data_IF_520899182712
#
_entry.id   IF_520899182712
#
_cell.length_a   1.000
_cell.length_b   1.000
_cell.length_c   1.000
_cell.angle_alpha   90.00
_cell.angle_beta   90.00
_cell.angle_gamma   90.00
#
_symmetry.space_group_name_H-M   'P 1'
#
loop_
_entity.id
_entity.type
_entity.pdbx_description
1 polymer ?
#
# COMPACT_ATOMS: atom_id res chain seq x y z
N UNK A 1 -14.76 26.12 0.88
CA UNK A 1 -13.39 26.09 1.45
C UNK A 1 -13.89 24.33 2.14
N UNK A 2 -13.10 23.41 1.35
CA UNK A 2 -13.17 21.55 1.77
C UNK A 2 -12.69 21.16 3.04
N UNK A 3 -13.47 20.76 4.01
CA UNK A 3 -13.07 20.38 5.16
C UNK A 3 -12.04 19.47 5.11
N UNK A 4 -11.13 19.46 4.90
CA UNK A 4 -9.65 18.38 5.40
C UNK A 4 -9.62 18.34 7.09
N UNK A 5 -10.29 17.85 7.37
CA UNK A 5 -10.52 16.98 8.73
C UNK A 5 -9.39 16.11 9.04
N UNK A 6 -8.47 16.10 9.58
CA UNK A 6 -7.72 14.97 10.15
C UNK A 6 -7.73 14.35 11.66
N UNK A 7 -9.07 13.88 11.83
CA UNK A 7 -9.28 13.40 13.19
C UNK A 7 -8.24 12.21 13.85
N UNK A 8 -8.09 12.16 15.20
CA UNK A 8 -7.56 10.88 15.85
C UNK A 8 -8.43 10.35 16.88
N UNK A 9 -8.98 9.03 16.16
CA UNK A 9 -9.83 8.43 17.03
C UNK A 9 -9.62 7.92 18.58
N UNK A 10 -8.40 8.18 18.84
CA UNK A 10 -7.52 8.40 20.43
C UNK A 10 -8.13 9.54 20.98
N UNK A 11 -8.63 10.61 20.31
CA UNK A 11 -8.19 11.65 21.18
C UNK A 11 -10.23 12.32 20.54
N UNK A 12 -10.99 11.40 20.02
CA UNK A 12 -12.22 12.40 19.84
C UNK A 12 -13.32 10.68 18.71
N UNK A 13 -13.05 10.22 20.33
CA UNK A 13 -14.03 8.45 19.48
C UNK A 13 -15.93 8.86 19.36
N UNK A 14 -15.81 10.29 20.14
CA UNK A 14 -17.46 10.43 20.50
C UNK A 14 -17.66 11.09 18.57
N UNK A 15 -16.99 11.98 18.33
CA UNK A 15 -16.98 12.39 16.84
C UNK A 15 -17.59 11.41 15.58
N UNK A 16 -16.74 10.25 15.68
CA UNK A 16 -16.59 9.12 15.13
C UNK A 16 -17.57 8.41 14.51
N UNK A 17 -19.15 8.54 15.97
CA UNK A 17 -19.99 8.56 16.19
C UNK A 17 -21.44 8.99 15.36
N UNK A 18 -20.75 10.09 14.56
CA UNK A 18 -21.81 11.01 13.31
C UNK A 18 -21.78 10.35 12.39
N UNK A 19 -20.97 9.00 12.09
CA UNK A 19 -20.91 8.61 10.94
C UNK A 19 -21.08 7.58 10.57
N UNK A 20 -21.99 6.72 9.73
CA UNK A 20 -22.26 5.44 9.12
C UNK A 20 -21.30 4.49 8.60
N UNK A 21 -20.87 4.97 7.59
CA UNK A 21 -19.74 3.62 6.89
C UNK A 21 -18.30 4.70 7.30
N UNK A 22 -17.43 3.15 6.73
CA UNK A 22 -15.90 3.13 6.93
C UNK A 22 -15.41 3.41 5.66
N UNK A 23 -14.50 3.72 4.85
CA UNK A 23 -13.97 3.16 3.57
C UNK A 23 -12.22 3.15 3.77
N UNK A 24 -12.00 2.02 3.68
CA UNK A 24 -10.42 1.58 2.77
C UNK A 24 -10.08 1.65 1.26
N UNK A 25 -9.02 2.39 1.46
CA UNK A 25 -8.81 2.40 0.04
C UNK A 25 -7.66 2.12 -0.84
N UNK A 26 -7.10 1.65 0.23
CA UNK A 26 -5.41 1.19 -0.30
C UNK A 26 -5.27 -0.25 0.59
N UNK A 27 -5.02 -1.24 -0.19
CA UNK A 27 -4.79 -2.69 0.41
C UNK A 27 -4.47 -3.27 -0.52
N UNK A 28 -3.41 -4.54 -0.73
CA UNK A 28 -2.59 -5.35 -1.24
C UNK A 28 -3.96 -6.79 -1.29
N UNK A 29 -3.76 -7.39 -2.28
CA UNK A 29 -3.78 -9.35 -2.33
C UNK A 29 -2.15 -10.11 -2.57
N UNK A 30 -2.47 -11.48 -3.12
CA UNK A 30 -1.41 -12.03 -3.56
C UNK A 30 -1.63 -11.90 -4.44
N UNK A 31 -2.52 -11.01 -5.84
CA UNK A 31 -2.21 -10.55 -7.19
C UNK A 31 -1.51 -9.54 -7.22
N UNK A 32 -0.74 -8.45 -5.95
CA UNK A 32 0.21 -7.45 -6.10
C UNK A 32 1.23 -8.51 -6.24
N UNK A 33 2.49 -7.24 -7.14
CA UNK A 33 3.78 -8.03 -7.41
C UNK A 33 4.49 -6.97 -6.40
N UNK A 34 4.79 -6.94 -5.36
CA UNK A 34 5.75 -5.95 -4.74
C UNK A 34 7.21 -6.63 -4.68
N UNK A 35 8.17 -5.09 -5.22
CA UNK A 35 9.63 -5.06 -5.37
C UNK A 35 10.28 -5.49 -4.40
N UNK A 36 11.45 -6.35 -4.57
CA UNK A 36 12.10 -6.47 -3.49
C UNK A 36 13.60 -5.55 -3.66
N UNK A 37 13.63 -4.65 -4.64
CA UNK A 37 15.06 -3.78 -4.83
C UNK A 37 15.68 -3.00 -3.35
N UNK A 38 14.51 -2.54 -2.63
CA UNK A 38 14.91 -1.57 -1.15
C UNK A 38 15.28 -3.02 -0.48
N UNK A 39 15.05 -3.81 -0.36
CA UNK A 39 15.41 -5.27 0.87
C UNK A 39 17.07 -4.79 1.32
N UNK A 40 17.95 -4.50 0.11
CA UNK A 40 18.89 -4.54 0.72
C UNK A 40 19.97 -3.22 1.34
N UNK A 41 19.37 -1.84 0.69
CA UNK A 41 19.21 -0.50 1.42
C UNK A 41 18.68 -0.78 2.69
N UNK A 42 17.54 -1.15 3.26
CA UNK A 42 17.11 -1.72 4.59
C UNK A 42 18.09 -2.43 5.14
N UNK A 43 18.75 -3.36 5.09
CA UNK A 43 19.05 -4.06 6.00
C UNK A 43 20.45 -3.93 6.30
N UNK A 44 21.31 -2.78 5.07
CA UNK A 44 22.55 -2.39 5.02
C UNK A 44 22.51 -1.33 6.64
N UNK A 45 21.26 -0.69 7.10
CA UNK A 45 21.12 -0.06 7.99
C UNK A 45 20.60 -0.59 9.35
N UNK A 46 21.18 -2.16 9.37
CA UNK A 46 20.97 -3.25 10.42
C UNK A 46 22.34 -3.36 11.33
N UNK A 47 22.59 -2.66 11.85
CA UNK A 47 23.63 -3.62 12.69
C UNK A 47 24.46 -4.92 12.41
N UNK A 48 25.32 -5.12 12.22
CA UNK A 48 25.73 -6.41 11.68
C UNK A 48 25.22 -6.88 10.39
N UNK A 49 24.08 -6.52 9.72
CA UNK A 49 23.52 -7.20 8.59
C UNK A 49 24.33 -7.05 7.14
N UNK A 50 24.99 -5.35 7.32
CA UNK A 50 26.06 -5.41 6.30
C UNK A 50 27.17 -6.52 5.79
N UNK A 51 27.99 -7.07 6.77
CA UNK A 51 28.14 -8.17 6.45
C UNK A 51 27.61 -9.42 6.41
N UNK A 52 26.63 -9.91 6.66
CA UNK A 52 25.62 -10.76 6.38
C UNK A 52 25.39 -10.79 4.97
N UNK A 53 24.80 -9.74 4.33
CA UNK A 53 24.56 -9.26 2.91
C UNK A 53 25.70 -9.63 2.32
N UNK A 54 27.25 -8.86 2.76
CA UNK A 54 28.71 -8.71 1.88
C UNK A 54 28.44 -10.26 1.71
N UNK A 55 28.22 -11.62 2.51
CA UNK A 55 29.01 -12.75 2.52
C UNK A 55 28.01 -13.26 1.38
N UNK A 56 26.47 -12.88 1.78
CA UNK A 56 25.59 -13.25 1.01
C UNK A 56 25.69 -12.44 -0.68
N UNK A 57 26.09 -11.59 -1.24
CA UNK A 57 26.82 -10.73 -2.46
C UNK A 57 27.68 -11.94 -3.06
N UNK A 58 28.25 -12.47 -2.37
CA UNK A 58 29.60 -13.30 -2.52
C UNK A 58 29.17 -15.21 -3.01
N UNK A 59 28.07 -15.65 -2.27
CA UNK A 59 27.15 -16.65 -2.68
C UNK A 59 27.32 -16.85 -3.94
N UNK A 60 27.83 -17.93 -4.55
CA UNK A 60 26.97 -18.81 -5.61
C UNK A 60 25.78 -18.86 -6.69
N UNK A 61 25.10 -18.82 -5.07
CA UNK A 61 23.32 -18.83 -5.67
C UNK A 61 22.83 -17.85 -5.12
N UNK A 62 23.35 -16.39 -5.58
CA UNK A 62 22.77 -15.11 -5.19
C UNK A 62 21.39 -15.03 -5.55
N UNK A 63 20.61 -14.44 -5.46
CA UNK A 63 19.18 -13.67 -5.37
C UNK A 63 19.58 -12.51 -5.96
N UNK A 64 19.40 -11.91 -7.11
CA UNK A 64 19.69 -10.40 -7.80
C UNK A 64 18.21 -9.95 -7.25
N UNK A 65 17.86 -9.02 -5.91
CA UNK A 65 17.07 -8.48 -5.77
C UNK A 65 16.07 -7.50 -6.60
N UNK A 66 17.08 -7.17 -7.66
CA UNK A 66 16.14 -6.47 -9.02
C UNK A 66 15.04 -7.50 -9.66
N UNK A 67 15.68 -8.94 -10.19
CA UNK A 67 14.77 -9.77 -10.29
C UNK A 67 13.66 -10.21 -9.20
N UNK A 68 13.92 -10.01 -8.03
CA UNK A 68 13.23 -10.80 -7.50
C UNK A 68 12.11 -10.05 -6.53
N UNK A 69 10.65 -10.60 -6.61
CA UNK A 69 9.27 -9.64 -5.97
C UNK A 69 8.44 -11.14 -4.92
N UNK A 70 7.90 -10.53 -4.47
CA UNK A 70 6.75 -10.85 -3.36
C UNK A 70 5.85 -10.70 -4.16
N UNK A 71 4.71 -11.62 -3.30
CA UNK A 71 2.93 -11.18 -3.24
C UNK A 71 3.03 -11.26 -2.11
N UNK A 72 2.11 -10.67 -1.17
CA UNK A 72 1.07 -10.92 -0.05
C UNK A 72 0.24 -11.83 0.10
N UNK A 73 0.46 -12.45 1.18
CA UNK A 73 -0.62 -13.64 1.35
C UNK A 73 -1.62 -13.52 1.33
N UNK A 74 -2.59 -12.51 1.50
CA UNK A 74 -4.27 -13.20 1.84
C UNK A 74 -4.78 -12.78 0.05
N UNK A 75 -5.43 -13.90 0.42
CA UNK A 75 -6.58 -14.42 -0.94
C UNK A 75 -7.55 -13.10 -0.98
N UNK A 76 -7.90 -12.26 -2.10
CA UNK A 76 -8.68 -11.32 -2.21
C UNK A 76 -9.92 -11.17 -0.88
N UNK A 77 -10.55 -12.38 -1.09
CA UNK A 77 -11.94 -12.61 -0.03
C UNK A 77 -11.35 -13.32 1.41
N UNK A 78 -10.19 -12.80 1.63
CA UNK A 78 -10.07 -12.78 2.92
C UNK A 78 -9.03 -11.34 3.54
N UNK A 79 -8.32 -10.69 2.37
CA UNK A 79 -8.23 -9.72 2.75
C UNK A 79 -9.46 -8.73 2.47
N UNK A 80 -10.21 -8.62 1.93
CA UNK A 80 -11.81 -7.94 1.72
C UNK A 80 -12.83 -8.82 3.37
N UNK A 81 -12.13 -9.71 3.71
CA UNK A 81 -13.21 -10.47 5.08
C UNK A 81 -12.39 -9.35 6.57
N UNK A 82 -10.96 -8.97 6.31
CA UNK A 82 -10.17 -9.08 7.27
C UNK A 82 -10.58 -7.44 7.35
N UNK A 83 -11.04 -6.24 6.43
CA UNK A 83 -10.83 -4.72 6.32
C UNK A 83 -12.43 -4.64 6.83
N UNK A 84 -13.60 -5.52 6.08
CA UNK A 84 -14.97 -5.61 6.52
C UNK A 84 -15.25 -5.66 8.09
N UNK A 85 -14.56 -6.60 8.64
CA UNK A 85 -14.27 -7.07 10.18
C UNK A 85 -13.89 -5.75 10.93
N UNK A 86 -12.95 -5.62 10.61
CA UNK A 86 -11.97 -4.25 11.21
C UNK A 86 -12.93 -2.91 11.37
N UNK A 87 -14.13 -2.48 10.35
CA UNK A 87 -14.75 -1.61 9.90
C UNK A 87 -15.53 -1.89 10.67
N UNK A 88 -16.40 -2.98 10.68
CA UNK A 88 -17.62 -3.09 11.43
C UNK A 88 -17.52 -3.22 12.83
N UNK A 89 -16.29 -3.39 13.76
CA UNK A 89 -16.03 -3.26 14.91
C UNK A 89 -16.21 -2.12 15.23
N UNK A 90 -16.20 -0.96 14.43
CA UNK A 90 -15.90 0.49 15.09
C UNK A 90 -17.87 0.99 14.94
N UNK A 91 -18.59 -0.22 14.31
CA UNK A 91 -20.14 0.29 14.05
C UNK A 91 -20.48 0.73 12.94
N UNK A 92 -19.65 0.68 11.99
CA UNK A 92 -19.84 1.44 10.62
C UNK A 92 -20.08 0.07 9.87
N UNK A 93 -20.48 0.80 8.59
CA UNK A 93 -20.76 -0.10 7.31
C UNK A 93 -19.62 0.05 6.50
N UNK A 94 -18.84 -1.15 6.12
CA UNK A 94 -17.49 -1.16 5.45
C UNK A 94 -17.89 -0.97 3.97
N UNK A 95 -17.39 0.35 2.83
CA UNK A 95 -16.95 0.34 2.01
C UNK A 95 -15.02 -0.12 2.08
N UNK A 96 -14.77 -0.81 0.97
CA UNK A 96 -13.34 -1.56 0.53
C UNK A 96 -13.13 -1.48 -0.77
N UNK A 97 -12.01 -0.83 -1.04
CA UNK A 97 -10.94 -0.72 -2.32
C UNK A 97 -10.13 -1.40 -2.09
N UNK A 98 -9.46 -2.96 -3.17
CA UNK A 98 -8.26 -3.49 -3.07
C UNK A 98 -7.64 -2.84 -4.12
N UNK A 99 -6.71 -2.34 -3.92
CA UNK A 99 -5.73 -1.72 -5.01
C UNK A 99 -4.49 -2.58 -5.38
N UNK A 100 -4.33 -4.01 -5.78
CA UNK A 100 -2.74 -4.83 -6.38
C UNK A 100 -2.37 -3.95 -6.86
N UNK A 101 -1.05 -3.83 -7.04
CA UNK A 101 0.06 -2.95 -8.22
C UNK A 101 -0.20 -4.00 -9.81
N UNK A 102 -0.79 -2.81 -10.47
CA UNK A 102 -1.02 -2.65 -12.22
C UNK A 102 -1.68 -4.21 -12.13
N UNK A 103 -2.93 -4.55 -11.27
CA UNK A 103 -3.73 -5.58 -11.37
C UNK A 103 -5.03 -5.32 -10.72
N UNK A 104 -6.28 -6.15 -11.59
CA UNK A 104 -7.46 -5.71 -11.09
C UNK A 104 -8.25 -7.48 -10.56
N UNK A 105 -7.82 -8.31 -10.98
CA UNK A 105 -7.83 -9.54 -10.51
C UNK A 105 -9.17 -9.60 -9.12
N UNK A 106 -8.03 -9.34 -8.09
CA UNK A 106 -8.79 -9.26 -7.10
C UNK A 106 -9.97 -8.82 -7.08
N UNK A 107 -10.45 -7.45 -7.36
CA UNK A 107 -11.83 -7.03 -7.68
C UNK A 107 -12.69 -7.70 -8.65
N UNK A 108 -11.88 -8.06 -9.80
CA UNK A 108 -12.95 -8.63 -10.64
C UNK A 108 -13.60 -10.27 -9.86
N UNK A 109 -12.78 -10.65 -9.50
CA UNK A 109 -13.11 -12.47 -8.79
C UNK A 109 -14.07 -11.67 -7.54
N UNK A 110 -13.66 -10.66 -6.90
CA UNK A 110 -14.70 -10.52 -5.74
C UNK A 110 -16.10 -10.10 -5.92
N UNK A 111 -16.07 -9.12 -7.21
CA UNK A 111 -17.39 -8.32 -8.15
C UNK A 111 -18.61 -10.03 -8.48
N UNK A 112 -17.88 -11.20 -8.20
CA UNK A 112 -18.66 -12.36 -8.73
C UNK A 112 -19.65 -12.43 -7.63
N UNK A 113 -19.12 -12.25 -5.83
CA UNK A 113 -19.39 -12.70 -4.43
C UNK A 113 -20.05 -11.55 -3.81
N UNK A 114 -19.78 -10.44 -4.56
CA UNK A 114 -20.16 -9.41 -3.50
C UNK A 114 -20.53 -7.78 -4.01
N UNK A 115 -21.29 -7.23 -3.61
CA UNK A 115 -22.16 -6.05 -4.26
C UNK A 115 -20.81 -4.86 -4.61
N UNK A 116 -20.92 -4.53 -5.86
CA UNK A 116 -19.94 -3.63 -6.72
C UNK A 116 -19.94 -2.39 -6.26
N UNK A 117 -21.22 -2.03 -4.92
CA UNK A 117 -21.53 -0.47 -4.58
C UNK A 117 -20.56 -1.25 -3.64
N UNK A 118 -20.15 -1.64 -2.57
CA UNK A 118 -19.56 -1.93 -2.05
C UNK A 118 -17.59 -2.46 -1.80
N UNK A 119 -17.32 -2.99 -2.79
CA UNK A 119 -16.17 -3.26 -3.04
C UNK A 119 -16.09 -2.86 -5.33
N UNK A 120 -15.48 -1.88 -5.22
CA UNK A 120 -15.12 -0.99 -6.37
C UNK A 120 -14.12 -2.23 -7.00
N UNK A 121 -13.82 -1.96 -8.23
CA UNK A 121 -12.47 -2.17 -9.19
C UNK A 121 -11.84 -1.21 -9.33
N UNK A 122 -10.28 -1.34 -8.50
CA UNK A 122 -9.60 -0.87 -8.36
C UNK A 122 -8.04 -1.18 -8.60
N UNK A 123 -7.38 -0.12 -8.74
CA UNK A 123 -5.92 -0.61 -8.99
C UNK A 123 -4.98 0.41 -8.52
N UNK A 124 -3.74 0.11 -7.64
CA UNK A 124 -2.45 0.92 -7.37
C UNK A 124 -1.60 1.03 -8.93
N UNK A 125 -1.79 2.34 -9.82
CA UNK A 125 -1.11 2.01 -10.67
C UNK A 125 0.48 2.44 -10.84
N UNK A 126 1.81 1.64 -10.73
CA UNK A 126 2.65 2.49 -11.12
C UNK A 126 2.90 3.18 -11.93
N UNK A 127 3.47 4.70 -12.07
CA UNK A 127 3.30 5.58 -12.68
C UNK A 127 5.31 5.78 -12.73
N UNK A 128 6.48 5.36 -13.44
CA UNK A 128 7.52 5.81 -13.70
C UNK A 128 7.18 6.89 -15.12
N UNK A 129 7.91 8.21 -14.03
CA UNK A 129 7.94 8.99 -14.67
C UNK A 129 9.13 10.41 -14.41
N UNK A 130 9.96 10.95 -14.97
CA UNK A 130 10.88 11.65 -14.90
C UNK A 130 11.92 11.21 -14.02
N UNK A 131 12.35 9.73 -14.42
CA UNK A 131 13.47 9.39 -13.28
C UNK A 131 13.16 8.70 -11.88
N UNK A 132 11.96 8.97 -11.97
CA UNK A 132 11.24 8.51 -10.53
C UNK A 132 10.09 7.42 -10.36
N UNK A 133 9.37 6.56 -9.64
CA UNK A 133 8.17 6.63 -10.06
C UNK A 133 7.10 6.96 -8.97
N UNK A 134 5.98 7.05 -9.60
CA UNK A 134 4.92 7.64 -8.71
C UNK A 134 3.61 6.80 -8.37
N UNK A 135 3.23 6.70 -7.55
CA UNK A 135 1.81 5.79 -7.43
C UNK A 135 -0.05 6.54 -7.83
N UNK A 136 -0.22 6.34 -8.94
CA UNK A 136 -1.73 6.41 -8.66
C UNK A 136 -2.83 5.74 -8.53
N UNK A 137 -3.65 5.50 -6.74
CA UNK A 137 -4.87 4.89 -6.91
C UNK A 137 -6.11 5.39 -7.92
N UNK A 138 -6.21 4.73 -8.39
CA UNK A 138 -7.35 4.83 -9.60
C UNK A 138 -8.34 3.45 -8.94
N UNK A 139 -9.54 4.30 -8.48
CA UNK A 139 -10.87 3.55 -7.35
C UNK A 139 -11.55 3.93 -8.68
N UNK A 140 -12.89 2.62 -8.59
CA UNK A 140 -14.23 2.30 -8.99
C UNK A 140 -14.20 2.63 -10.81
N UNK A 141 -13.20 1.76 -11.29
CA UNK A 141 -13.00 1.42 -12.77
C UNK A 141 -14.52 1.14 -13.55
N UNK A 142 -14.96 1.27 -14.15
CA UNK A 142 -16.30 1.08 -14.78
C UNK A 142 -15.68 -0.37 -15.11
N UNK A 143 -16.48 -1.34 -15.09
CA UNK A 143 -16.44 -2.80 -15.00
C UNK A 143 -16.16 -3.03 -16.53
N UNK A 144 -17.08 -2.43 -17.53
CA UNK A 144 -17.58 -2.82 -19.07
C UNK A 144 -15.89 -2.61 -19.79
N UNK A 145 -15.02 -1.29 -18.86
CA UNK A 145 -13.47 -0.64 -19.69
C UNK A 145 -12.53 -1.29 -19.13
N UNK A 146 -12.81 -2.15 -17.45
CA UNK A 146 -11.60 -1.86 -16.45
C UNK A 146 -10.40 -2.61 -17.39
N UNK A 147 -10.41 -3.62 -18.41
CA UNK A 147 -9.58 -4.32 -18.59
C UNK A 147 -9.52 -3.55 -20.12
N UNK A 148 -9.45 -2.65 -21.24
CA UNK A 148 -9.53 -1.66 -21.67
C UNK A 148 -8.49 -0.96 -20.99
N UNK A 149 -8.44 -0.29 -19.49
CA UNK A 149 -7.79 0.75 -19.05
C UNK A 149 -6.16 0.13 -18.97
N UNK A 150 -6.52 -0.95 -17.84
CA UNK A 150 -5.57 -1.95 -17.41
C UNK A 150 -4.94 -2.10 -18.26
N UNK A 151 -5.07 -2.15 -19.95
CA UNK A 151 -4.23 -2.37 -21.48
C UNK A 151 -3.31 -1.36 -21.26
N UNK A 152 -4.19 -0.21 -21.58
CA UNK A 152 -3.43 0.81 -21.88
C UNK A 152 -2.20 1.99 -20.69
N UNK A 153 -2.77 1.71 -19.38
CA UNK A 153 -1.93 1.91 -17.96
C UNK A 153 -0.83 0.92 -18.29
N UNK A 154 -0.89 -0.16 -18.90
CA UNK A 154 0.35 -1.23 -18.85
C UNK A 154 0.65 -1.08 -19.78
N UNK A 155 0.93 -0.52 -21.37
CA UNK A 155 1.17 0.35 -22.17
C UNK A 155 2.48 1.71 -21.91
N UNK A 156 1.65 2.62 -21.32
CA UNK A 156 1.90 3.67 -20.73
C UNK A 156 3.40 2.92 -19.91
N UNK A 157 3.17 2.27 -18.86
CA UNK A 157 4.23 1.63 -17.34
C UNK A 157 5.27 1.25 -18.45
N UNK A 158 5.53 0.33 -19.59
CA UNK A 158 6.03 -0.43 -20.08
C UNK A 158 6.72 0.74 -21.23
N UNK A 159 6.16 1.94 -21.44
CA UNK A 159 6.81 2.78 -22.44
C UNK A 159 6.46 4.35 -22.22
N UNK A 160 7.04 4.97 -21.38
CA UNK A 160 6.36 5.85 -19.82
C UNK A 160 6.99 7.13 -21.55
N UNK A 161 5.63 7.90 -21.41
CA UNK A 161 5.61 8.96 -22.29
C UNK A 161 4.85 10.30 -21.50
N UNK A 162 5.22 11.16 -21.23
CA UNK A 162 4.67 12.12 -20.83
C UNK A 162 3.28 12.96 -21.38
N UNK A 163 3.21 13.13 -22.47
CA UNK A 163 1.77 13.46 -23.59
C UNK A 163 0.84 12.23 -22.97
N UNK A 164 1.00 11.25 -23.24
CA UNK A 164 0.16 9.78 -22.69
C UNK A 164 -0.12 9.61 -21.52
N UNK A 165 1.02 10.15 -20.57
CA UNK A 165 0.47 10.01 -19.55
C UNK A 165 -0.85 11.09 -19.05
N UNK A 166 -0.57 12.46 -19.47
CA UNK A 166 -1.75 13.56 -19.28
C UNK A 166 -3.16 13.01 -19.63
N UNK A 167 -2.49 12.17 -21.23
CA UNK A 167 -3.71 12.07 -21.90
C UNK A 167 -4.99 10.89 -20.91
N UNK A 168 -4.00 9.89 -20.53
CA UNK A 168 -4.46 8.73 -19.77
C UNK A 168 -5.04 9.66 -18.61
N UNK A 169 -4.84 9.54 -17.67
CA UNK A 169 -5.11 10.76 -16.71
C UNK A 169 -6.28 11.95 -16.84
N UNK A 170 -6.01 12.59 -17.39
CA UNK A 170 -7.45 13.61 -18.05
C UNK A 170 -8.51 12.55 -18.26
N UNK A 171 -8.66 11.57 -19.03
CA UNK A 171 -9.43 10.87 -19.55
C UNK A 171 -10.36 9.72 -18.83
N UNK A 172 -9.33 9.57 -17.88
CA UNK A 172 -9.99 8.81 -16.45
C UNK A 172 -10.86 9.91 -15.37
N UNK A 173 -10.39 10.81 -15.83
CA UNK A 173 -10.70 12.25 -14.65
C UNK A 173 -12.11 12.61 -15.26
N UNK A 174 -12.34 12.93 -16.65
CA UNK A 174 -13.58 12.61 -16.97
C UNK A 174 -14.75 11.92 -16.97
N UNK A 175 -14.37 10.63 -16.09
CA UNK A 175 -15.35 9.73 -15.42
C UNK A 175 -15.61 10.18 -14.54
N UNK A 176 -17.21 10.64 -14.30
CA UNK A 176 -17.25 11.08 -12.68
C UNK A 176 -17.43 9.65 -11.13
N UNK A 177 -17.76 8.76 -12.12
CA UNK A 177 -17.47 7.50 -10.86
C UNK A 177 -15.77 7.27 -10.86
N UNK A 178 -14.89 7.83 -11.17
CA UNK A 178 -13.56 7.60 -10.59
C UNK A 178 -12.81 8.37 -10.34
N UNK A 179 -12.06 7.85 -9.11
CA UNK A 179 -11.33 8.41 -8.14
C UNK A 179 -10.15 8.44 -8.26
N UNK A 180 -8.89 9.02 -8.58
CA UNK A 180 -8.22 9.26 -8.85
C UNK A 180 -7.13 10.08 -7.58
N UNK A 181 -6.41 9.07 -7.07
CA UNK A 181 -5.56 9.82 -6.06
C UNK A 181 -4.03 9.59 -6.03
N UNK A 182 -3.19 10.66 -5.43
CA UNK A 182 -1.59 10.67 -5.79
C UNK A 182 -1.18 10.03 -4.62
N UNK A 183 -1.36 8.48 -4.45
CA UNK A 183 -0.63 7.24 -2.97
C UNK A 183 1.04 8.03 -2.72
N UNK A 184 0.75 7.92 -1.58
CA UNK A 184 2.30 8.46 -0.48
C UNK A 184 3.26 9.06 -1.57
N UNK A 185 2.74 10.30 -2.19
CA UNK A 185 3.61 11.27 -2.64
C UNK A 185 5.22 11.40 -2.88
N UNK A 186 5.29 11.27 -1.42
CA UNK A 186 6.81 11.34 -0.65
C UNK A 186 8.01 9.74 -0.31
N UNK A 187 6.85 8.94 -0.99
CA UNK A 187 7.49 7.20 -1.03
C UNK A 187 8.60 7.56 -1.69
N UNK A 188 9.86 7.63 -2.09
CA UNK A 188 11.15 7.24 -2.48
C UNK A 188 11.48 5.56 -2.69
N UNK A 189 11.69 5.27 -3.79
CA UNK A 189 11.78 3.88 -4.26
C UNK A 189 12.99 4.07 -4.35
N UNK A 190 13.91 2.38 -4.05
CA UNK A 190 15.19 2.20 -3.97
C UNK A 190 15.94 2.38 -5.62
N UNK A 191 17.00 3.43 -4.91
CA UNK A 191 17.84 3.77 -6.30
C UNK A 191 17.43 4.97 -6.61
N UNK A 192 16.00 5.47 -6.65
CA UNK A 192 15.19 6.87 -7.23
C UNK A 192 16.07 7.83 -6.56
N UNK A 193 17.17 8.49 -6.71
CA UNK A 193 17.91 9.76 -6.23
C UNK A 193 16.36 11.13 -5.55
N UNK A 194 16.55 11.52 -4.20
CA UNK A 194 15.15 12.07 -3.28
C UNK A 194 15.04 13.87 -4.21
N UNK A 195 16.13 13.81 -4.86
CA UNK A 195 15.82 14.93 -5.80
C UNK A 195 15.45 14.98 -7.16
N UNK A 196 15.62 13.93 -8.21
CA UNK A 196 14.72 13.48 -8.78
C UNK A 196 13.46 13.25 -8.83
N UNK A 197 12.98 12.56 -7.69
CA UNK A 197 11.97 11.99 -6.95
C UNK A 197 10.89 13.88 -6.90
N UNK A 198 11.33 14.89 -6.05
CA UNK A 198 10.74 15.34 -5.84
C UNK A 198 10.38 16.68 -7.02
N UNK A 199 11.40 16.82 -8.51
CA UNK A 199 11.38 17.60 -9.40
C UNK A 199 9.91 16.79 -10.36
N UNK A 200 10.02 14.95 -9.75
CA UNK A 200 9.11 14.43 -10.82
C UNK A 200 7.99 14.39 -10.29
N UNK A 201 7.32 14.77 -9.18
CA UNK A 201 5.96 14.99 -7.89
C UNK A 201 5.77 16.65 -8.70
N UNK A 202 6.67 17.37 -8.34
CA UNK A 202 6.36 18.95 -8.77
C UNK A 202 5.85 18.98 -9.99
N UNK A 203 6.71 18.44 -11.28
CA UNK A 203 6.03 18.53 -12.38
C UNK A 203 4.56 17.76 -12.27
N UNK A 204 4.52 16.55 -12.11
CA UNK A 204 3.53 16.00 -12.12
C UNK A 204 2.12 17.02 -11.84
N UNK A 205 2.53 17.14 -10.59
CA UNK A 205 1.26 18.60 -9.55
C UNK A 205 1.38 19.75 -10.67
N UNK A 206 2.44 20.30 -11.27
CA UNK A 206 2.09 21.31 -12.20
C UNK A 206 1.25 21.05 -13.45
N UNK A 207 1.29 19.80 -13.69
CA UNK A 207 1.07 19.46 -15.73
C UNK A 207 -0.39 18.60 -15.09
N UNK A 208 -0.67 17.58 -13.88
CA UNK A 208 -2.14 16.85 -13.79
C UNK A 208 -2.67 17.08 -12.66
N UNK A 209 -2.43 18.46 -11.79
CA UNK A 209 -2.84 18.33 -10.25
C UNK A 209 -4.98 18.87 -10.49
N UNK A 210 -5.16 19.16 -12.06
CA UNK A 210 -6.53 19.40 -12.13
C UNK A 210 -7.25 17.69 -12.15
N UNK A 211 -6.84 17.15 -12.58
CA UNK A 211 -7.27 15.49 -13.11
C UNK A 211 -6.81 14.75 -11.78
N UNK A 212 -5.70 14.95 -10.89
CA UNK A 212 -5.88 14.38 -9.41
C UNK A 212 -6.86 15.02 -8.34
N UNK A 213 -7.75 13.98 -7.55
CA UNK A 213 -8.81 14.31 -7.38
C UNK A 213 -8.65 14.58 -5.43
N UNK A 214 -7.29 13.21 -4.91
CA UNK A 214 -7.34 13.71 -3.71
C UNK A 214 -5.69 13.17 -3.28
N UNK A 215 -5.20 13.45 -2.05
CA UNK A 215 -3.72 13.03 -1.93
C UNK A 215 -3.77 11.77 -0.90
N UNK A 216 -3.36 11.05 -0.79
CA UNK A 216 -3.47 9.97 0.46
C UNK A 216 -2.06 10.29 1.15
N UNK A 217 -2.91 10.29 2.79
CA UNK A 217 -2.41 10.19 4.25
C UNK A 217 -2.19 8.44 4.41
N UNK A 218 -1.21 7.76 4.38
CA UNK A 218 -0.94 6.40 4.28
C UNK A 218 -0.23 5.78 5.63
N UNK A 219 -1.06 5.20 6.07
CA UNK A 219 -1.24 4.58 7.38
C UNK A 219 0.26 3.90 7.68
N UNK A 220 0.96 3.42 7.02
CA UNK A 220 2.13 2.56 6.78
C UNK A 220 3.27 4.11 6.96
N UNK A 221 3.01 5.11 6.72
CA UNK A 221 4.32 5.83 6.84
C UNK A 221 4.63 6.41 8.19
N UNK A 222 5.53 7.32 7.82
CA UNK A 222 5.69 8.44 9.35
C UNK A 222 4.94 9.49 9.34
N UNK A 223 4.69 10.01 11.06
CA UNK A 223 4.24 11.45 10.72
C UNK A 223 4.96 12.47 9.92
N UNK A 224 6.31 12.39 10.16
CA UNK A 224 6.61 13.28 9.06
C UNK A 224 6.58 13.28 8.13
N UNK A 225 6.23 12.53 7.06
CA UNK A 225 6.20 12.45 5.44
C UNK A 225 4.83 12.29 5.58
N UNK A 226 3.91 11.85 6.19
CA UNK A 226 2.38 12.16 6.28
C UNK A 226 1.97 13.67 6.63
N UNK A 227 2.80 14.33 7.22
CA UNK A 227 2.54 15.83 8.02
C UNK A 227 2.96 16.57 6.02
N UNK A 228 4.32 16.30 5.61
CA UNK A 228 4.27 17.31 4.03
C UNK A 228 3.35 16.77 3.15
N UNK A 229 2.16 15.65 2.96
CA UNK A 229 0.72 15.17 2.63
C UNK A 229 0.27 16.29 3.43
N UNK A 230 -0.23 16.42 4.22
CA UNK A 230 -0.93 17.67 4.55
C UNK A 230 -0.53 19.11 4.28
N UNK A 231 0.33 19.33 4.14
CA UNK A 231 0.74 20.98 3.70
C UNK A 231 1.12 20.78 1.69
N UNK A 232 0.78 19.83 1.37
CA UNK A 232 1.06 19.88 -0.33
C UNK A 232 -0.83 19.81 -0.30
N UNK A 233 -1.36 18.66 0.30
CA UNK A 233 -2.86 19.05 0.08
C UNK A 233 -3.57 20.45 0.63
N UNK A 234 -3.12 20.82 1.31
CA UNK A 234 -3.21 22.42 1.74
C UNK A 234 -2.81 23.18 0.60
N UNK A 235 -1.91 23.12 0.08
CA UNK A 235 -1.20 24.07 -0.89
C UNK A 235 -1.78 24.49 -2.04
N UNK A 236 -2.52 22.92 -2.59
CA UNK A 236 -3.21 22.26 -4.17
C UNK A 236 -4.60 22.73 -3.90
N UNK A 237 -4.97 22.78 -2.58
CA UNK A 237 -6.65 22.69 -1.83
C UNK A 237 -6.92 21.25 -2.77
N UNK A 238 -6.44 20.20 -2.56
CA UNK A 238 -7.07 18.69 -2.36
C UNK A 238 -7.29 18.86 -1.38
N UNK A 239 -8.69 17.41 -1.33
CA UNK A 239 -8.87 16.70 -0.09
C UNK A 239 -7.51 15.90 0.36
N UNK A 240 -7.87 15.16 1.55
CA UNK A 240 -7.06 14.15 1.79
C UNK A 240 -7.91 12.94 1.68
N UNK A 241 -7.32 11.69 1.89
CA UNK A 241 -7.52 10.69 1.54
C UNK A 241 -6.60 9.11 2.64
N UNK A 242 -7.59 8.67 3.29
CA UNK A 242 -6.77 7.33 4.01
C UNK A 242 -6.04 6.20 3.38
N UNK A 243 -4.74 6.18 2.71
CA UNK A 243 -4.27 4.79 2.47
C UNK A 243 -4.02 3.73 3.54
N UNK A 244 -4.94 2.37 3.94
CA UNK A 244 -3.93 1.61 4.62
C UNK A 244 -2.95 1.17 4.09
N UNK A 245 -2.58 0.66 2.86
CA UNK A 245 -1.33 0.48 2.04
C UNK A 245 -1.08 -1.01 2.85
N UNK A 246 -2.25 -2.03 3.23
CA UNK A 246 -2.13 -3.23 4.33
C UNK A 246 -1.36 -4.33 3.09
N UNK A 247 -0.46 -4.95 3.30
CA UNK A 247 0.22 -6.09 2.71
C UNK A 247 -0.05 -7.25 3.30
N UNK A 248 -0.75 -7.67 4.37
CA UNK A 248 -0.90 -8.73 5.35
C UNK A 248 -2.17 -8.75 6.78
N UNK A 249 -1.93 -8.72 7.64
CA UNK A 249 -2.80 -9.16 8.60
C UNK A 249 -2.93 -7.79 9.36
N UNK A 250 -2.04 -6.80 9.44
CA UNK A 250 -1.94 -5.49 10.56
C UNK A 250 -3.01 -5.01 10.76
N UNK A 251 -3.29 -4.74 11.76
CA UNK A 251 -4.32 -3.52 11.96
C UNK A 251 -4.46 -2.64 10.41
N UNK A 252 -5.75 -1.80 10.35
CA UNK A 252 -5.92 -0.78 9.88
C UNK A 252 -5.25 0.33 10.33
N UNK A 253 -4.27 1.72 10.14
CA UNK A 253 -3.60 2.42 11.11
C UNK A 253 -4.65 3.59 10.66
N UNK A 254 -5.08 3.61 9.26
CA UNK A 254 -5.86 5.09 8.88
C UNK A 254 -6.83 4.82 8.14
N UNK A 255 -7.96 5.66 8.24
CA UNK A 255 -9.52 4.87 7.58
C UNK A 255 -10.50 6.70 7.18
N UNK A 256 -10.77 6.84 6.31
CA UNK A 256 -11.87 7.34 6.03
C UNK A 256 -13.46 6.97 6.61
N UNK A 257 -14.55 7.83 6.90
CA UNK A 257 -15.52 7.83 7.67
C UNK A 257 -16.70 9.07 6.75
N UNK A 258 -17.75 8.73 6.26
CA UNK A 258 -18.49 9.06 5.67
C UNK A 258 -20.22 8.57 6.00
N UNK A 259 -21.01 9.30 5.59
CA UNK A 259 -22.66 9.11 5.68
C UNK A 259 -22.91 8.25 4.02
N UNK A 260 -21.65 8.28 3.06
CA UNK A 260 -22.06 7.79 2.15
C UNK A 260 -22.44 6.16 2.00
N UNK A 261 -23.49 5.78 1.23
CA UNK A 261 -24.21 4.69 1.70
C UNK A 261 -23.70 3.77 0.10
N UNK A 262 -23.08 4.25 -0.51
CA UNK A 262 -22.25 3.89 -1.46
C UNK A 262 -20.66 3.94 -1.98
N UNK A 263 -19.78 3.18 -2.55
CA UNK A 263 -18.30 3.68 -2.96
C UNK A 263 -18.75 5.01 -3.89
N UNK A 264 -19.79 4.71 -4.81
CA UNK A 264 -19.82 5.84 -6.01
C UNK A 264 -20.02 7.50 -5.00
N UNK A 265 -20.74 7.46 -4.06
CA UNK A 265 -21.42 8.53 -3.64
C UNK A 265 -20.27 9.03 -2.48
N UNK A 266 -19.21 7.96 -2.18
CA UNK A 266 -17.86 8.28 -1.69
C UNK A 266 -17.04 8.82 -2.39
N UNK A 267 -16.96 8.58 -3.67
CA UNK A 267 -15.99 9.22 -4.60
C UNK A 267 -16.85 10.26 -4.80
N UNK A 268 -18.18 10.66 -5.08
CA UNK A 268 -18.82 12.07 -5.44
C UNK A 268 -18.13 13.09 -4.65
N UNK A 269 -18.39 12.70 -3.27
CA UNK A 269 -17.65 13.45 -1.53
C UNK A 269 -16.71 13.99 -1.80
N UNK A 270 -15.76 13.14 -2.15
CA UNK A 270 -14.17 13.67 -2.40
C UNK A 270 -13.78 14.61 -3.60
N UNK A 271 -14.36 14.18 -4.55
CA UNK A 271 -14.51 15.14 -5.86
C UNK A 271 -14.91 16.48 -5.83
N UNK A 272 -15.93 16.65 -4.56
CA UNK A 272 -16.73 17.90 -4.38
C UNK A 272 -15.82 18.30 -3.44
N UNK A 273 -14.81 18.07 -3.00
CA UNK A 273 -14.11 18.74 -1.73
C UNK A 273 -13.83 18.26 -0.75
N UNK A 274 -14.83 16.82 0.04
CA UNK A 274 -15.47 16.46 1.30
C UNK A 274 -14.67 15.50 1.33
N UNK A 275 -13.70 15.37 2.54
CA UNK A 275 -13.16 13.88 3.08
C UNK A 275 -13.18 14.35 4.84
N UNK A 276 -13.33 13.11 5.62
CA UNK A 276 -13.15 12.86 6.94
C UNK A 276 -11.90 11.74 6.83
N UNK A 277 -11.07 12.13 7.23
CA UNK A 277 -10.12 10.92 7.14
C UNK A 277 -9.63 10.88 8.78
N UNK A 278 -9.53 9.73 9.43
CA UNK A 278 -9.38 9.35 10.87
C UNK A 278 -8.28 8.37 11.23
N UNK A 279 -7.22 9.00 11.92
CA UNK A 279 -6.00 8.13 12.64
C UNK A 279 -6.70 6.96 13.87
N UNK A 280 -6.11 5.88 13.50
CA UNK A 280 -6.73 4.75 13.96
C UNK A 280 -5.74 4.62 15.10
N UNK A 281 -5.76 3.85 16.13
CA UNK A 281 -4.68 3.90 17.44
C UNK A 281 -3.77 2.97 17.33
N UNK A 282 -3.56 2.17 16.45
CA UNK A 282 -2.78 1.30 15.86
C UNK A 282 -1.69 2.43 15.22
N UNK A 283 -1.96 3.71 14.41
CA UNK A 283 -0.86 4.86 14.01
C UNK A 283 -0.31 5.43 15.34
N UNK A 284 -0.36 5.20 16.28
CA UNK A 284 0.17 5.86 17.25
C UNK A 284 1.34 4.38 17.82
N UNK A 285 1.79 3.57 17.40
CA UNK A 285 2.47 2.48 17.77
C UNK A 285 3.97 3.01 16.78
N UNK A 286 5.06 2.94 17.60
CA UNK A 286 6.41 3.57 16.87
C UNK A 286 6.38 2.30 15.45
N UNK A 287 6.67 3.29 14.58
CA UNK A 287 6.63 3.10 13.15
C UNK A 287 7.34 1.50 12.73
N UNK A 288 8.50 1.43 13.59
CA UNK A 288 9.72 0.32 13.38
C UNK A 288 8.74 -0.88 13.92
N UNK A 289 7.96 -0.81 15.19
CA UNK A 289 7.06 -1.77 15.32
C UNK A 289 6.22 -2.30 14.13
N UNK A 290 5.35 -1.55 14.11
CA UNK A 290 4.44 -1.91 12.79
C UNK A 290 4.98 -1.96 11.72
N UNK A 291 5.90 -2.17 11.23
CA UNK A 291 6.82 -2.57 10.14
C UNK A 291 7.73 -4.07 10.46
N UNK A 292 7.89 -4.31 11.62
CA UNK A 292 8.03 -5.62 12.14
C UNK A 292 6.64 -6.62 12.29
N UNK A 293 5.57 -5.78 12.74
CA UNK A 293 4.31 -6.62 12.70
C UNK A 293 3.93 -7.20 11.81
N UNK A 294 4.07 -6.20 10.57
CA UNK A 294 3.28 -6.37 8.97
C UNK A 294 5.00 -7.94 8.04
N UNK A 295 6.19 -7.29 8.57
CA UNK A 295 6.83 -8.18 8.40
C UNK A 295 6.76 -9.75 8.79
N UNK A 296 6.61 -10.19 10.32
CA UNK A 296 6.16 -11.19 10.90
C UNK A 296 4.41 -12.08 9.77
N UNK A 297 3.61 -10.97 9.83
CA UNK A 297 2.80 -11.34 8.96
C UNK A 297 2.46 -11.66 7.56
N UNK A 298 3.62 -11.20 6.68
CA UNK A 298 4.18 -11.84 5.59
C UNK A 298 4.94 -13.15 5.53
N UNK A 299 5.89 -12.86 6.65
CA UNK A 299 7.00 -14.03 6.56
C UNK A 299 6.21 -15.18 7.17
N UNK A 300 4.27 -15.52 8.08
CA UNK A 300 4.35 -16.42 8.62
C UNK A 300 3.31 -17.56 7.76
N UNK A 301 3.78 -18.74 7.95
CA UNK A 301 2.94 -19.65 7.22
C UNK A 301 1.52 -19.23 7.41
N UNK A 302 0.72 -19.89 5.89
CA UNK A 302 -0.60 -19.85 5.75
C UNK A 302 -0.90 -21.37 5.65
N UNK A 303 -1.63 -21.96 6.37
CA UNK A 303 -1.96 -23.37 6.01
C UNK A 303 -3.01 -23.49 5.03
N UNK A 304 -4.02 -22.51 5.49
CA UNK A 304 -5.08 -22.26 4.30
C UNK A 304 -4.85 -22.27 2.93
N UNK A 305 -3.73 -22.05 2.22
CA UNK A 305 -3.61 -21.53 0.75
C UNK A 305 -2.61 -22.56 0.32
N UNK A 306 -3.13 -23.70 -0.64
CA UNK A 306 -2.60 -24.53 -0.57
C UNK A 306 -1.12 -23.84 -2.10
N UNK A 307 0.24 -24.20 -2.11
CA UNK A 307 0.78 -23.77 -2.95
C UNK A 307 1.21 -22.47 -2.53
N UNK A 308 0.93 -21.75 -1.77
CA UNK A 308 1.23 -20.54 -0.98
C UNK A 308 1.87 -20.40 0.46
N UNK A 309 1.94 -21.99 1.06
CA UNK A 309 1.80 -21.70 2.43
C UNK A 309 3.09 -20.95 3.34
N UNK A 310 4.57 -21.21 2.59
CA UNK A 310 5.36 -20.88 3.33
C UNK A 310 5.72 -19.57 2.75
N UNK A 311 6.40 -18.76 2.86
CA UNK A 311 6.70 -17.41 2.66
C UNK A 311 7.66 -17.70 1.09
N UNK A 312 8.80 -18.34 1.45
CA UNK A 312 9.50 -19.10 -0.02
C UNK A 312 8.67 -19.24 -1.31
N UNK A 313 7.14 -19.95 -1.04
CA UNK A 313 6.28 -19.86 -1.92
C UNK A 313 5.44 -18.71 -2.27
N UNK A 314 5.78 -17.92 -1.87
CA UNK A 314 5.46 -16.45 -2.40
C UNK A 314 6.43 -15.12 -2.53
N UNK A 315 7.83 -15.32 -2.51
CA UNK A 315 8.91 -14.77 -2.85
C UNK A 315 9.42 -15.53 -3.99
N UNK A 316 9.13 -14.87 -5.22
CA UNK A 316 9.53 -15.14 -6.40
C UNK A 316 10.42 -14.43 -6.60
N UNK A 317 11.34 -15.63 -7.96
CA UNK A 317 13.03 -14.65 -8.79
C UNK A 317 12.71 -15.26 -10.20
N UNK A 318 13.10 -14.17 -10.97
CA UNK A 318 12.78 -14.27 -12.28
C UNK A 318 13.99 -14.70 -12.89
N UNK A 319 14.33 -15.97 -13.34
CA UNK A 319 15.42 -16.68 -13.71
C UNK A 319 15.83 -16.06 -15.05
N UNK A 320 17.28 -16.50 -16.20
CA UNK A 320 17.92 -15.62 -16.74
C UNK A 320 16.81 -16.00 -18.45
N UNK A 321 15.71 -16.95 -18.17
CA UNK A 321 15.14 -17.16 -19.07
C UNK A 321 13.78 -16.59 -18.97
N UNK A 322 13.64 -15.46 -18.17
CA UNK A 322 13.00 -14.63 -17.80
C UNK A 322 11.25 -15.24 -16.98
N UNK A 323 11.10 -16.77 -16.74
CA UNK A 323 10.40 -17.27 -16.19
C UNK A 323 10.72 -17.18 -14.35
N UNK A 324 9.57 -16.78 -14.12
CA UNK A 324 9.70 -16.33 -12.65
C UNK A 324 9.14 -17.81 -11.99
N UNK A 325 9.88 -18.11 -10.78
CA UNK A 325 9.51 -19.17 -10.12
C UNK A 325 9.98 -18.51 -8.10
N UNK A 326 8.98 -19.51 -7.38
CA UNK A 326 9.40 -19.27 -6.36
C UNK A 326 10.46 -19.91 -6.11
N UNK A 327 10.67 -18.64 -4.64
CA UNK A 327 12.22 -19.15 -3.98
C UNK A 327 12.18 -20.59 -3.32
N UNK A 328 11.00 -21.25 -2.98
CA UNK A 328 11.00 -22.85 -2.38
C UNK A 328 11.53 -23.34 -3.64
N UNK A 329 11.15 -23.03 -4.75
CA UNK A 329 11.56 -24.59 -6.44
C UNK A 329 12.99 -23.73 -6.07
N UNK A 330 13.63 -22.99 -6.48
CA UNK A 330 14.87 -21.87 -6.59
C UNK A 330 15.54 -23.06 -5.46
N UNK A 331 15.30 -22.84 -4.57
CA UNK A 331 16.10 -23.34 -2.82
C UNK A 331 16.26 -25.11 -3.28
N UNK A 332 15.25 -25.70 -3.54
CA UNK A 332 14.99 -27.18 -3.66
C UNK A 332 14.67 -27.35 -2.42
N UNK A 333 13.67 -25.93 -1.96
CA UNK A 333 12.73 -26.30 -0.32
C UNK A 333 14.03 -25.83 0.92
N UNK A 334 15.60 -25.59 0.34
CA UNK A 334 16.41 -25.58 1.35
C UNK A 334 16.64 -24.07 1.97
N UNK A 335 16.01 -23.44 2.54
CA UNK A 335 16.20 -22.26 2.89
C UNK A 335 17.39 -22.17 3.45
N UNK A 336 18.09 -21.04 2.67
CA UNK A 336 19.65 -20.60 3.29
C UNK A 336 19.25 -20.35 5.15
N UNK A 337 20.62 -20.76 5.78
CA UNK A 337 20.04 -21.24 7.18
C UNK A 337 20.43 -19.57 7.92
N UNK A 338 20.87 -18.66 7.07
CA UNK A 338 21.31 -17.41 7.78
C UNK A 338 19.40 -16.91 7.92
N UNK A 339 19.27 -16.70 6.24
CA UNK A 339 17.71 -16.44 6.60
C UNK A 339 16.43 -17.31 7.11
N UNK A 340 16.92 -18.30 7.48
CA UNK A 340 15.95 -19.27 8.29
C UNK A 340 15.92 -19.01 9.67
N UNK A 341 17.48 -18.65 10.32
CA UNK A 341 17.60 -17.88 11.44
C UNK A 341 17.47 -16.41 11.16
N UNK A 342 17.19 -15.40 10.51
CA UNK A 342 16.30 -14.59 10.53
C UNK A 342 15.25 -14.17 10.39
N UNK A 343 14.46 -15.12 9.94
CA UNK A 343 12.94 -14.67 9.94
C UNK A 343 12.78 -15.93 11.25
N UNK A 344 13.09 -16.64 11.89
CA UNK A 344 12.83 -16.94 13.24
C UNK A 344 13.34 -16.00 14.06
N UNK A 345 14.27 -14.78 14.35
CA UNK A 345 14.46 -14.29 15.51
C UNK A 345 13.20 -13.12 14.83
N UNK A 346 12.96 -12.62 14.02
CA UNK A 346 11.82 -11.69 13.08
C UNK A 346 10.24 -12.54 14.02
N UNK A 347 10.62 -13.54 13.69
CA UNK A 347 8.84 -14.42 14.98
C UNK A 347 9.38 -14.27 16.46
N UNK A 348 10.51 -14.21 17.40
CA UNK A 348 10.52 -14.07 18.06
C UNK A 348 10.45 -12.45 18.43
N UNK A 349 11.23 -11.42 17.62
CA UNK A 349 10.64 -10.32 18.08
C UNK A 349 9.66 -9.67 18.36
N UNK A 350 8.25 -10.34 17.65
CA UNK A 350 7.02 -10.27 18.02
C UNK A 350 6.07 -10.72 18.47
N UNK A 351 6.84 -11.43 19.43
CA UNK A 351 6.05 -12.00 20.86
C UNK A 351 5.50 -10.97 21.77
N UNK A 352 4.48 -11.21 22.72
CA UNK A 352 3.82 -10.60 23.30
C UNK A 352 4.95 -9.23 23.89
N UNK A 353 5.80 -10.04 24.54
CA UNK A 353 6.38 -9.68 26.07
C UNK A 353 7.46 -8.96 25.26
N UNK A 354 8.04 -9.13 24.24
CA UNK A 354 9.25 -8.71 23.16
C UNK A 354 8.95 -7.28 22.66
N UNK A 355 7.59 -7.66 21.90
CA UNK A 355 6.71 -6.19 21.34
C UNK A 355 6.58 -5.30 22.51
N UNK A 356 5.92 -5.77 23.80
CA UNK A 356 6.13 -4.43 24.86
C UNK A 356 7.35 -3.82 25.27
N UNK A 357 8.34 -4.58 25.17
CA UNK A 357 9.46 -4.24 25.42
C UNK A 357 10.06 -3.14 24.73
N UNK A 358 10.08 -3.42 23.02
CA UNK A 358 10.38 -2.71 21.97
C UNK A 358 9.51 -1.46 21.94
N UNK A 359 8.12 -1.43 22.40
CA UNK A 359 7.11 -0.18 22.34
C UNK A 359 7.82 0.71 23.57
N UNK A 360 8.30 0.28 24.48
CA UNK A 360 8.89 1.23 25.67
C UNK A 360 10.12 1.73 24.98
N UNK A 361 11.25 1.01 24.84
CA UNK A 361 12.79 1.41 23.80
C UNK A 361 12.28 2.23 22.99
N UNK A 362 11.48 2.22 21.66
CA UNK A 362 11.33 3.24 20.78
C UNK A 362 10.48 4.16 20.80
N UNK A 363 9.33 4.09 21.71
CA UNK A 363 8.69 4.97 22.29
C UNK A 363 9.77 6.25 22.73
N UNK A 364 10.70 6.02 23.45
CA UNK A 364 11.85 7.77 23.40
C UNK A 364 12.12 8.11 22.06
N UNK A 365 11.94 7.83 21.54
CA UNK A 365 12.33 8.20 19.32
C UNK A 365 11.55 8.12 19.30
N UNK A 366 9.80 8.33 19.56
CA UNK A 366 8.68 8.57 19.12
C UNK A 366 8.44 9.53 18.45
N UNK A 367 7.81 9.63 16.96
CA UNK A 367 7.50 10.95 16.18
C UNK A 367 6.64 11.33 16.77
N UNK A 368 6.60 12.85 17.58
CA UNK A 368 5.38 13.62 17.80
C UNK A 368 4.77 13.58 16.55
N UNK A 369 3.15 12.64 17.33
CA UNK A 369 2.18 13.18 17.10
C UNK A 369 1.57 14.59 17.20
N UNK A 370 0.65 14.94 16.35
CA UNK A 370 0.32 16.59 16.44
C UNK A 370 -1.06 16.27 18.05
#
# INVERSE_FOLDING_TARGET
>A
MGHNAINFLWQDSQSARRFSTGVCLHGHTMHSQECLSFLPGYLRQIPGMSQILRRYERAPRQVDFVRAYWTPPLSPASALRLEKTQIAEMGLRPLVSLTDHDDIEAGMSLQITTDPRDVPLSVEWTVPYQRSILHLGIHNLPVHSARAWMRDLAAYTSAPDDQLLRELVSELARIPEILIVLNHPFWLEEGVEETNHRRALDRMLHECIGCLHAFELNGTRSWKENAQVVELASAFSRPLVSGGDRHACEPSACLNMTNAGSFSEFVAEVRAGYSSLWLMPHYREPRAVRVLEAARDILRPYPEYPGRQRWTDRFFYRGDDGIARPLSTVWHDRVPWTLAAATGVLQLFTTTRLRQALKLVLAERGEMLP
#
